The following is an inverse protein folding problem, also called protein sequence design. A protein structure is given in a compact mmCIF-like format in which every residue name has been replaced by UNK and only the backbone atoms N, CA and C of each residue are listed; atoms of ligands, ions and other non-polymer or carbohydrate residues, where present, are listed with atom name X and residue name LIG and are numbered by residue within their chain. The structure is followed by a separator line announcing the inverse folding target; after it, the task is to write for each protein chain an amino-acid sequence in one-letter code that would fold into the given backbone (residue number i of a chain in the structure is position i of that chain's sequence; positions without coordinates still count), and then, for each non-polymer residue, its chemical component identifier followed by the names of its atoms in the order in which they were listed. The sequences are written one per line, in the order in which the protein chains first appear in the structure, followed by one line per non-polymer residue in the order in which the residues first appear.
data_IF_604801843394
#
_entry.id   IF_604801843394
#
_cell.length_a   1.000
_cell.length_b   1.000
_cell.length_c   1.000
_cell.angle_alpha   90.00
_cell.angle_beta   90.00
_cell.angle_gamma   90.00
#
_symmetry.space_group_name_H-M   'P 1'
#
loop_
_entity.id
_entity.type
_entity.pdbx_description
1 polymer ?
#
# COMPACT_ATOMS: atom_id res chain seq x y z
N UNK A 1 11.70 1.42 -23.50
CA UNK A 1 10.49 3.11 -23.18
C UNK A 1 9.77 2.45 -22.80
N UNK A 2 9.12 3.10 -21.65
CA UNK A 2 7.53 2.80 -21.14
C UNK A 2 6.16 3.29 -22.34
N UNK A 3 5.26 2.61 -22.21
CA UNK A 3 4.66 2.36 -23.26
C UNK A 3 3.54 4.01 -22.66
N UNK A 4 2.66 4.89 -23.68
CA UNK A 4 1.56 5.71 -23.01
C UNK A 4 0.91 5.15 -21.78
N UNK A 5 0.37 3.75 -21.76
CA UNK A 5 -0.62 2.99 -21.25
C UNK A 5 0.09 2.71 -20.00
N UNK A 6 1.41 2.35 -19.84
CA UNK A 6 2.23 2.05 -18.54
C UNK A 6 2.74 3.48 -17.83
N UNK A 7 2.55 4.47 -18.35
CA UNK A 7 2.96 6.15 -18.01
C UNK A 7 1.37 6.39 -16.82
N UNK A 8 0.60 5.99 -18.08
CA UNK A 8 -0.75 6.44 -17.19
C UNK A 8 -1.26 5.71 -16.16
N UNK A 9 -0.46 4.51 -15.97
CA UNK A 9 -1.05 3.42 -15.00
C UNK A 9 -0.32 3.74 -13.57
N UNK A 10 1.02 4.63 -14.18
CA UNK A 10 2.07 4.80 -13.08
C UNK A 10 1.61 6.14 -12.65
N UNK A 11 1.40 7.27 -13.15
CA UNK A 11 1.09 8.32 -12.75
C UNK A 11 -0.59 8.11 -12.04
N UNK A 12 -1.81 7.81 -12.58
CA UNK A 12 -2.59 7.28 -11.62
C UNK A 12 -2.22 6.51 -10.80
N UNK A 13 -1.50 5.54 -10.65
CA UNK A 13 -0.92 5.39 -8.77
C UNK A 13 -0.46 6.04 -7.70
N UNK A 14 0.14 7.42 -8.30
CA UNK A 14 0.76 8.08 -7.04
C UNK A 14 -0.49 9.17 -7.29
N UNK A 15 -1.38 9.65 -8.05
CA UNK A 15 -2.30 10.55 -7.80
C UNK A 15 -3.33 9.77 -7.20
N UNK A 16 -3.91 8.61 -7.20
CA UNK A 16 -4.99 8.08 -6.42
C UNK A 16 -4.50 7.98 -5.28
N UNK A 17 -3.63 6.80 -4.95
CA UNK A 17 -3.02 6.42 -3.85
C UNK A 17 -2.84 7.75 -2.84
N UNK A 18 -2.42 9.11 -3.20
CA UNK A 18 -1.86 10.17 -2.58
C UNK A 18 -3.44 11.02 -2.10
N UNK A 19 -4.22 11.03 -3.13
CA UNK A 19 -5.90 10.74 -2.75
C UNK A 19 -6.23 10.13 -1.19
N UNK A 20 -5.95 9.14 -1.41
CA UNK A 20 -6.28 7.82 -0.80
C UNK A 20 -6.29 8.53 0.27
N UNK A 21 -4.42 7.86 0.82
CA UNK A 21 -3.82 8.47 1.86
C UNK A 21 -4.32 9.95 2.47
N UNK A 22 -4.32 10.79 2.05
CA UNK A 22 -5.02 12.35 2.53
C UNK A 22 -6.67 12.22 2.54
N UNK A 23 -7.54 11.16 2.14
CA UNK A 23 -9.01 11.61 2.09
C UNK A 23 -8.78 10.51 3.81
N UNK A 24 -8.00 9.29 4.00
CA UNK A 24 -8.05 8.67 5.31
C UNK A 24 -7.53 9.52 6.17
N UNK A 25 -6.21 10.49 6.16
CA UNK A 25 -6.06 11.57 7.11
C UNK A 25 -6.93 12.56 7.32
N UNK A 26 -7.50 13.02 6.61
CA UNK A 26 -8.67 13.59 7.06
C UNK A 26 -9.89 13.55 7.32
N UNK A 27 -10.29 12.05 7.19
CA UNK A 27 -11.20 11.66 8.10
C UNK A 27 -11.31 11.22 9.44
N UNK A 28 -9.52 11.15 9.69
CA UNK A 28 -8.91 10.89 11.64
C UNK A 28 -8.71 12.57 11.67
N UNK A 29 -8.71 13.46 10.95
CA UNK A 29 -8.46 14.41 11.72
C UNK A 29 -9.68 15.34 11.86
N UNK A 30 -11.39 14.66 11.48
CA UNK A 30 -12.45 15.20 11.65
C UNK A 30 -13.15 14.65 12.77
N UNK A 31 -13.60 15.99 13.84
CA UNK A 31 -14.39 15.50 14.63
C UNK A 31 -15.95 15.00 14.57
N UNK A 32 -16.44 14.09 15.53
CA UNK A 32 -18.04 13.79 16.05
C UNK A 32 -18.21 13.62 16.71
N UNK A 33 -19.39 13.52 17.19
CA UNK A 33 -20.30 12.88 18.82
C UNK A 33 -20.60 11.31 18.60
N UNK A 34 -19.56 10.94 19.71
CA UNK A 34 -19.64 9.63 19.75
C UNK A 34 -21.13 9.04 20.48
N UNK A 35 -21.65 7.96 20.45
CA UNK A 35 -22.64 7.39 21.40
C UNK A 35 -22.72 7.95 22.54
N UNK A 36 -21.82 8.40 23.15
CA UNK A 36 -21.98 8.74 24.46
C UNK A 36 -22.16 10.35 24.90
N UNK A 37 -22.35 10.95 23.28
CA UNK A 37 -22.72 12.75 23.39
C UNK A 37 -21.59 13.15 23.60
N UNK A 38 -20.02 12.82 23.51
CA UNK A 38 -18.81 13.43 23.59
C UNK A 38 -18.39 13.80 22.38
N UNK A 39 -17.59 14.78 21.85
CA UNK A 39 -16.86 14.98 20.66
C UNK A 39 -15.63 14.36 20.65
N UNK A 40 -15.16 13.72 19.72
CA UNK A 40 -14.20 12.63 19.82
C UNK A 40 -13.52 12.43 17.80
N UNK A 41 -12.64 12.58 18.05
CA UNK A 41 -11.79 12.33 16.42
C UNK A 41 -12.24 10.89 16.29
N UNK A 42 -12.46 10.91 14.88
CA UNK A 42 -12.66 9.96 14.11
C UNK A 42 -11.51 8.41 14.24
N UNK A 43 -11.18 7.86 15.25
CA UNK A 43 -10.07 7.01 15.27
C UNK A 43 -10.68 5.56 15.65
N UNK A 44 -11.07 5.17 14.06
CA UNK A 44 -11.74 3.72 13.70
C UNK A 44 -11.03 3.22 12.50
N UNK A 45 -9.34 2.78 12.50
CA UNK A 45 -8.63 2.31 12.11
C UNK A 45 -9.14 0.81 11.32
N UNK A 46 -9.39 -0.50 12.03
CA UNK A 46 -10.09 -1.42 11.22
C UNK A 46 -11.24 -1.06 10.46
N UNK A 47 -11.73 -0.09 11.03
CA UNK A 47 -13.59 0.39 10.47
C UNK A 47 -13.50 0.97 8.54
N UNK A 48 -12.05 1.80 8.51
CA UNK A 48 -11.46 2.25 7.75
C UNK A 48 -10.71 1.00 6.80
N UNK A 49 -10.30 0.26 7.20
CA UNK A 49 -9.52 -0.64 6.61
C UNK A 49 -10.79 -1.90 5.88
N UNK A 50 -11.85 -2.19 6.91
CA UNK A 50 -12.77 -2.35 6.15
C UNK A 50 -13.72 -2.09 5.22
N UNK A 51 -13.67 -0.44 4.87
CA UNK A 51 -14.00 0.77 4.26
C UNK A 51 -12.59 0.53 3.04
N UNK A 52 -11.52 0.18 3.10
CA UNK A 52 -10.73 -0.02 2.09
C UNK A 52 -10.94 -1.56 1.27
N UNK A 53 -11.13 -2.44 1.95
CA UNK A 53 -11.51 -3.69 1.31
C UNK A 53 -12.85 -3.80 0.78
N UNK A 54 -13.80 -2.89 1.26
CA UNK A 54 -14.98 -2.59 -0.17
C UNK A 54 -14.76 -2.32 -0.98
N UNK A 55 -14.35 -1.38 -1.16
CA UNK A 55 -13.47 -0.24 -2.39
C UNK A 55 -12.89 -1.21 -3.12
N UNK A 56 -12.22 -1.72 -2.74
CA UNK A 56 -11.15 -3.17 -3.48
C UNK A 56 -12.33 -4.08 -4.15
N UNK A 57 -13.12 -4.68 -3.25
CA UNK A 57 -14.61 -5.70 -3.68
C UNK A 57 -15.52 -4.93 -4.51
N UNK A 58 -15.53 -4.09 -4.77
CA UNK A 58 -16.33 -3.05 -6.30
C UNK A 58 -15.63 -2.61 -7.41
N UNK A 59 -14.83 -3.27 -7.07
CA UNK A 59 -13.67 -3.25 -8.74
C UNK A 59 -14.07 -4.91 -9.17
N UNK A 60 -14.32 -5.72 -8.49
CA UNK A 60 -15.00 -7.10 -9.11
C UNK A 60 -16.32 -7.11 -9.55
N UNK A 61 -17.36 -6.16 -8.93
CA UNK A 61 -18.57 -5.49 -9.05
C UNK A 61 -18.31 -4.67 -11.12
N UNK A 62 -17.39 -3.90 -10.90
CA UNK A 62 -17.12 -3.16 -12.35
C UNK A 62 -16.61 -3.90 -13.25
N UNK A 63 -15.60 -4.99 -12.58
CA UNK A 63 -15.28 -5.96 -14.00
C UNK A 63 -16.28 -6.80 -14.40
N UNK A 64 -17.33 -7.67 -13.64
CA UNK A 64 -18.47 -8.47 -13.82
C UNK A 64 -19.60 -7.54 -14.91
N UNK A 65 -19.67 -5.92 -14.49
CA UNK A 65 -20.32 -5.26 -15.35
C UNK A 65 -19.96 -4.88 -16.95
N UNK A 66 -18.49 -4.78 -16.79
CA UNK A 66 -18.26 -4.60 -17.79
C UNK A 66 -17.63 -6.14 -19.17
N UNK A 67 -17.65 -6.97 -18.58
CA UNK A 67 -17.12 -8.18 -18.76
C UNK A 67 -18.82 -8.83 -19.91
N UNK A 68 -20.07 -8.49 -18.80
CA UNK A 68 -21.28 -8.32 -19.21
C UNK A 68 -21.44 -7.60 -20.57
N UNK A 69 -21.02 -6.33 -20.56
CA UNK A 69 -21.60 -5.26 -21.36
C UNK A 69 -20.60 -6.12 -22.64
N UNK A 70 -19.68 -6.74 -22.83
CA UNK A 70 -18.51 -6.92 -23.49
C UNK A 70 -19.24 -8.22 -24.23
N UNK A 71 -19.50 -9.10 -23.55
CA UNK A 71 -20.53 -10.17 -24.50
C UNK A 71 -21.66 -9.93 -25.10
N UNK A 72 -22.61 -8.88 -24.48
CA UNK A 72 -23.42 -8.73 -24.68
C UNK A 72 -23.40 -7.47 -25.95
N UNK A 73 -22.58 -7.17 -26.25
CA UNK A 73 -22.22 -6.33 -27.37
C UNK A 73 -21.46 -6.64 -28.54
N UNK A 74 -21.40 -7.91 -28.01
CA UNK A 74 -20.17 -8.85 -29.22
C UNK A 74 -18.71 -8.23 -29.24
N UNK A 75 -18.09 -7.25 -28.35
CA UNK A 75 -16.71 -6.68 -28.61
C UNK A 75 -15.75 -8.09 -28.54
N UNK A 76 -14.96 -8.39 -28.80
CA UNK A 76 -13.46 -8.68 -28.14
C UNK A 76 -13.03 -8.23 -26.85
N UNK A 77 -12.88 -9.07 -26.42
CA UNK A 77 -12.95 -9.39 -24.84
C UNK A 77 -11.38 -8.94 -25.06
N UNK A 78 -10.75 -9.67 -25.99
CA UNK A 78 -8.92 -9.08 -26.05
C UNK A 78 -8.40 -7.79 -25.93
N UNK A 79 -9.40 -6.84 -27.05
CA UNK A 79 -9.34 -5.30 -27.14
C UNK A 79 -9.31 -4.64 -25.91
N UNK A 80 -10.04 -5.00 -24.85
CA UNK A 80 -10.59 -4.34 -23.88
C UNK A 80 -9.10 -4.56 -22.67
N UNK A 81 -8.23 -3.61 -22.09
CA UNK A 81 -7.26 -3.54 -21.03
C UNK A 81 -7.53 -4.15 -19.64
N UNK A 82 -9.06 -3.59 -19.40
CA UNK A 82 -9.60 -4.31 -18.50
C UNK A 82 -10.17 -5.39 -17.79
N UNK A 83 -10.82 -5.97 -18.98
CA UNK A 83 -10.81 -7.33 -19.35
C UNK A 83 -10.30 -8.68 -20.02
N UNK A 84 -9.28 -7.96 -21.07
CA UNK A 84 -8.54 -9.03 -21.10
C UNK A 84 -7.80 -9.75 -19.91
N UNK A 85 -7.53 -11.17 -20.32
CA UNK A 85 -7.24 -11.91 -19.33
C UNK A 85 -7.83 -13.19 -19.17
N UNK A 86 -7.21 -14.16 -18.10
CA UNK A 86 -7.65 -15.42 -17.46
C UNK A 86 -8.95 -15.30 -17.07
N UNK A 87 -10.12 -15.84 -17.15
CA UNK A 87 -10.78 -15.93 -16.03
C UNK A 87 -10.84 -17.60 -15.30
N UNK A 88 -10.44 -18.26 -15.57
CA UNK A 88 -10.64 -19.57 -15.33
C UNK A 88 -9.00 -19.57 -14.15
N UNK A 89 -9.39 -19.36 -13.05
CA UNK A 89 -8.31 -19.42 -11.89
C UNK A 89 -9.06 -19.98 -10.97
N UNK A 90 -8.70 -20.35 -10.15
CA UNK A 90 -9.29 -20.31 -8.43
C UNK A 90 -8.61 -19.22 -7.83
N UNK A 91 -10.03 -18.91 -7.24
CA UNK A 91 -9.89 -17.46 -6.72
C UNK A 91 -9.39 -17.70 -4.96
N UNK A 92 -8.79 -18.49 -4.53
CA UNK A 92 -8.25 -18.74 -3.41
C UNK A 92 -7.34 -18.69 -3.03
N UNK A 93 -6.69 -18.32 -4.72
CA UNK A 93 -5.08 -17.68 -4.94
C UNK A 93 -5.16 -16.29 -4.45
N UNK A 94 -6.38 -15.75 -4.25
CA UNK A 94 -6.25 -14.04 -3.77
C UNK A 94 -6.36 -14.03 -2.15
N UNK A 95 -6.54 -15.44 -0.98
CA UNK A 95 -6.97 -15.43 0.14
C UNK A 95 -5.45 -15.32 0.85
N UNK A 96 -4.39 -15.52 0.44
CA UNK A 96 -2.98 -15.30 0.91
C UNK A 96 -2.27 -13.71 0.75
N UNK A 97 -2.83 -13.22 -0.54
CA UNK A 97 -2.17 -11.97 -0.17
C UNK A 97 -3.34 -10.92 0.60
N UNK A 98 -4.28 -11.22 0.47
CA UNK A 98 -5.15 -10.53 1.23
C UNK A 98 -5.10 -10.62 2.79
N UNK A 99 -4.31 -12.12 3.40
CA UNK A 99 -4.20 -11.95 4.83
C UNK A 99 -2.86 -11.54 4.97
N UNK A 100 -1.86 -11.37 3.61
CA UNK A 100 -0.68 -10.17 4.06
C UNK A 100 -0.97 -9.23 3.90
N UNK A 101 -1.67 -8.40 3.61
CA UNK A 101 -2.33 -7.20 3.31
C UNK A 101 -2.66 -6.62 4.79
N UNK A 102 -3.63 -7.37 5.08
CA UNK A 102 -4.53 -7.40 6.50
C UNK A 102 -3.69 -7.04 8.14
N UNK A 103 -2.70 -8.62 7.83
CA UNK A 103 -1.50 -8.60 9.09
C UNK A 103 -0.63 -7.54 8.84
N UNK A 104 0.39 -7.04 7.74
CA UNK A 104 0.81 -6.14 7.55
C UNK A 104 -0.07 -4.72 7.95
N UNK A 105 -0.61 -4.49 7.43
CA UNK A 105 -1.56 -3.12 7.55
C UNK A 105 -1.79 -3.05 9.41
N UNK A 106 -2.42 -4.57 9.67
CA UNK A 106 -2.13 -4.12 11.27
C UNK A 106 -0.96 -3.69 12.52
N UNK A 107 0.29 -4.61 12.09
CA UNK A 107 1.08 -4.13 11.93
C UNK A 107 1.93 -2.99 12.13
N UNK A 108 1.44 -2.42 10.97
CA UNK A 108 1.93 -0.77 10.36
C UNK A 108 1.53 0.28 11.55
N UNK A 109 -0.16 -0.19 11.85
CA UNK A 109 -1.04 0.20 12.51
C UNK A 109 -0.47 0.61 13.71
N UNK A 110 -0.41 -0.81 14.67
CA UNK A 110 0.11 -0.76 16.12
C UNK A 110 1.98 0.11 16.20
N UNK A 111 2.67 0.04 15.11
CA UNK A 111 3.73 0.55 14.95
C UNK A 111 3.44 2.02 14.99
N UNK A 112 2.91 2.67 14.04
CA UNK A 112 2.74 3.94 14.00
C UNK A 112 2.15 4.30 15.54
N UNK A 113 1.27 3.85 16.27
CA UNK A 113 0.92 4.04 17.56
C UNK A 113 2.05 4.88 18.64
N UNK A 114 3.29 4.12 18.47
CA UNK A 114 4.01 3.42 19.33
C UNK A 114 5.42 4.58 18.45
N UNK A 115 5.56 4.79 17.40
CA UNK A 115 6.66 5.43 17.00
C UNK A 115 6.39 6.72 16.21
N UNK A 116 7.05 7.36 15.82
CA UNK A 116 6.66 8.98 14.87
C UNK A 116 5.89 8.52 13.30
N UNK A 117 5.17 9.91 13.32
CA UNK A 117 4.61 9.37 12.18
C UNK A 117 5.39 9.77 10.74
N UNK A 118 6.47 10.58 10.80
CA UNK A 118 7.57 10.23 9.82
C UNK A 118 8.41 8.73 9.83
N UNK A 119 8.53 8.80 11.03
CA UNK A 119 9.50 7.41 11.53
C UNK A 119 8.87 6.28 10.13
N UNK A 120 7.37 6.61 10.65
CA UNK A 120 6.69 5.41 10.09
C UNK A 120 6.57 5.55 8.29
N UNK A 121 6.39 6.66 7.65
CA UNK A 121 6.22 7.13 6.36
C UNK A 121 8.09 6.67 6.05
N UNK A 122 8.86 6.80 6.20
CA UNK A 122 10.25 6.24 5.93
C UNK A 122 10.75 4.92 6.52
N UNK A 123 10.50 4.58 7.25
CA UNK A 123 10.58 3.28 7.30
C UNK A 123 9.62 1.89 6.27
N UNK A 124 8.67 2.95 6.10
CA UNK A 124 7.95 1.81 4.58
C UNK A 124 8.91 1.86 3.34
N UNK A 125 9.60 2.65 3.22
CA UNK A 125 10.36 3.04 1.87
C UNK A 125 11.27 1.51 2.31
N UNK A 126 11.51 0.86 3.22
CA UNK A 126 12.36 -1.15 2.96
C UNK A 126 11.57 -1.66 2.53
N UNK A 127 10.19 -1.45 2.21
CA UNK A 127 9.46 -2.61 1.06
C UNK A 127 10.01 -2.77 -0.06
N UNK A 128 11.04 -2.29 -0.63
CA UNK A 128 11.92 -1.87 -1.77
C UNK A 128 12.78 -3.18 -1.39
N UNK A 129 13.68 -3.53 -0.60
CA UNK A 129 15.12 -4.19 -0.28
C UNK A 129 14.49 -5.40 -0.36
N UNK A 130 13.16 -6.06 0.53
CA UNK A 130 12.58 -7.04 0.97
C UNK A 130 12.10 -7.21 -0.07
N UNK A 131 11.60 -6.84 -1.62
CA UNK A 131 10.73 -6.93 -2.86
C UNK A 131 11.87 -6.85 -3.66
N UNK A 132 12.74 -6.46 -3.98
CA UNK A 132 14.15 -6.96 -4.96
C UNK A 132 15.01 -8.20 -4.40
N UNK A 133 14.59 -8.63 -3.40
CA UNK A 133 15.55 -9.90 -2.82
C UNK A 133 14.39 -10.80 -2.81
N UNK A 134 13.12 -10.85 -2.83
CA UNK A 134 11.78 -11.56 -2.86
C UNK A 134 11.67 -12.02 -4.47
N UNK A 135 11.43 -10.98 -4.92
CA UNK A 135 11.34 -10.76 -6.73
C UNK A 135 12.76 -11.77 -7.64
N UNK A 136 13.63 -11.47 -6.61
CA UNK A 136 15.23 -12.55 -7.20
C UNK A 136 15.07 -13.96 -7.45
N UNK A 137 14.45 -14.32 -5.70
CA UNK A 137 14.05 -15.38 -5.19
C UNK A 137 13.05 -16.40 -6.40
N UNK A 138 11.61 -15.60 -6.16
CA UNK A 138 10.19 -16.42 -6.40
C UNK A 138 10.08 -16.11 -8.17
N UNK A 139 10.34 -14.82 -8.56
CA UNK A 139 9.75 -14.66 -9.72
C UNK A 139 11.28 -14.25 -10.77
N UNK A 140 12.57 -14.93 -10.37
CA UNK A 140 13.51 -14.90 -10.87
C UNK A 140 14.15 -13.97 -11.39
N UNK A 141 13.89 -12.38 -11.10
CA UNK A 141 14.31 -11.36 -11.85
C UNK A 141 16.21 -11.47 -11.54
N UNK A 142 16.84 -10.77 -12.79
CA UNK A 142 18.25 -10.33 -12.73
C UNK A 142 17.90 -9.35 -12.04
N UNK A 143 18.69 -9.10 -11.07
CA UNK A 143 19.05 -7.49 -10.00
C UNK A 143 20.64 -7.11 -10.15
N UNK A 144 20.90 -6.26 -11.64
CA UNK A 144 21.62 -5.54 -12.12
C UNK A 144 22.86 -5.14 -10.75
N UNK A 145 23.74 -4.39 -10.62
CA UNK A 145 24.89 -3.87 -9.79
C UNK A 145 24.20 -2.50 -9.50
N UNK A 146 23.28 -1.57 -10.44
CA UNK A 146 23.08 -0.52 -10.03
C UNK A 146 21.84 -0.60 -9.20
N UNK A 147 20.90 -1.78 -9.39
CA UNK A 147 20.07 -1.84 -8.44
C UNK A 147 20.72 -2.47 -6.82
N UNK A 148 21.70 -2.99 -6.40
CA UNK A 148 22.43 -3.03 -5.52
C UNK A 148 22.75 -2.09 -4.76
N UNK A 149 23.04 -0.75 -5.43
CA UNK A 149 23.93 0.25 -5.17
C UNK A 149 22.33 1.69 -4.52
N UNK A 150 21.20 1.14 -5.71
CA UNK A 150 20.17 2.34 -5.35
C UNK A 150 19.96 1.16 -3.50
N UNK A 151 19.81 -0.61 -2.97
CA UNK A 151 19.85 -0.95 -2.35
C UNK A 151 20.14 -0.42 -1.18
N UNK A 152 21.48 -0.21 -1.52
CA UNK A 152 22.46 0.30 -0.49
C UNK A 152 22.49 1.19 0.21
N UNK A 153 22.00 2.09 -1.00
CA UNK A 153 22.21 3.62 0.05
C UNK A 153 20.38 4.15 0.39
N UNK A 154 19.34 3.01 0.22
CA UNK A 154 18.04 2.87 1.45
C UNK A 154 18.53 2.61 2.46
N UNK A 155 19.50 1.46 2.31
CA UNK A 155 19.49 1.31 3.99
C UNK A 155 20.46 2.32 4.54
N UNK A 156 21.50 2.83 3.92
CA UNK A 156 22.01 4.23 5.03
C UNK A 156 20.81 4.86 5.01
N UNK A 157 20.13 5.39 4.45
CA UNK A 157 18.85 6.01 4.38
C UNK A 157 18.13 6.08 5.69
N UNK A 158 17.77 4.27 5.54
CA UNK A 158 16.70 3.72 6.97
C UNK A 158 17.80 3.70 8.43
N UNK A 159 18.86 3.70 8.17
CA UNK A 159 19.97 3.70 9.51
C UNK A 159 19.99 5.05 10.10
N UNK A 160 20.04 5.75 9.32
CA UNK A 160 20.18 7.60 9.74
C UNK A 160 18.56 7.49 10.23
N UNK A 161 17.41 7.30 9.66
CA UNK A 161 15.85 7.53 10.30
C UNK A 161 16.28 6.66 11.75
N UNK A 162 16.39 5.58 11.84
CA UNK A 162 16.25 4.75 13.22
C UNK A 162 17.30 5.88 14.13
N UNK A 163 18.40 6.12 13.68
CA UNK A 163 19.56 7.03 14.74
C UNK A 163 18.63 8.03 15.17
N UNK A 164 17.94 9.13 14.14
CA UNK A 164 17.32 10.06 14.78
C UNK A 164 16.41 9.98 15.41
N UNK A 165 15.31 9.14 15.30
CA UNK A 165 14.35 8.39 16.35
C UNK A 165 14.91 8.21 17.59
N UNK A 166 15.98 7.37 17.76
CA UNK A 166 16.57 7.19 19.17
C UNK A 166 17.33 8.67 19.36
N UNK A 167 17.45 9.30 19.07
CA UNK A 167 18.28 10.70 19.67
C UNK A 167 17.29 11.93 19.88
N UNK A 168 16.19 11.82 19.22
CA UNK A 168 14.67 12.34 19.25
C UNK A 168 13.93 11.60 20.68
N UNK A 169 14.22 10.55 21.25
CA UNK A 169 13.33 10.06 22.36
C UNK A 169 13.44 10.55 23.32
N UNK A 170 14.29 11.32 23.82
CA UNK A 170 14.75 12.64 24.90
C UNK A 170 13.98 13.86 25.04
N UNK A 171 12.94 13.91 23.86
CA UNK A 171 12.58 15.36 24.28
C UNK A 171 10.98 15.54 23.86
N UNK A 172 10.42 14.39 23.82
CA UNK A 172 8.82 13.55 23.22
C UNK A 172 8.47 12.83 24.88
N UNK A 173 7.25 12.50 24.77
CA UNK A 173 6.48 11.74 25.87
C UNK A 173 7.19 10.09 25.30
N UNK A 174 7.01 9.74 24.80
CA UNK A 174 6.91 8.52 24.45
C UNK A 174 8.55 7.91 24.61
N UNK A 175 8.70 6.30 25.32
CA UNK A 175 9.50 5.85 26.12
C UNK A 175 10.58 5.34 24.49
N UNK A 176 11.93 5.53 24.99
CA UNK A 176 12.68 4.65 23.58
C UNK A 176 12.55 3.55 23.32
N UNK A 177 11.62 2.46 24.43
CA UNK A 177 11.41 1.25 23.98
C UNK A 177 10.19 1.21 23.33
N UNK A 178 9.12 1.74 23.34
CA UNK A 178 7.94 1.91 22.24
C UNK A 178 8.66 1.98 21.53
N UNK A 179 9.12 3.31 21.05
CA UNK A 179 9.66 3.54 19.67
C UNK A 179 10.83 2.73 19.06
N UNK A 180 11.17 1.90 19.57
CA UNK A 180 12.37 0.79 19.24
C UNK A 180 11.30 -0.50 19.04
N UNK A 181 10.46 -0.69 19.27
CA UNK A 181 9.27 -1.92 19.02
C UNK A 181 8.50 -1.26 18.06
N UNK A 182 8.09 -0.07 17.78
CA UNK A 182 7.51 0.58 16.96
C UNK A 182 7.55 0.52 15.56
N UNK A 183 9.16 1.10 15.58
CA UNK A 183 9.90 0.78 14.44
C UNK A 183 10.46 -1.03 13.87
N UNK A 184 10.84 -1.56 14.59
CA UNK A 184 10.52 -2.64 14.62
C UNK A 184 9.33 -3.72 13.83
N UNK A 185 8.40 -3.18 14.67
CA UNK A 185 7.22 -3.81 13.59
C UNK A 185 7.04 -3.44 12.78
N UNK A 186 7.12 -2.14 11.84
CA UNK A 186 6.99 -1.76 10.54
C UNK A 186 8.23 -2.05 10.28
N UNK A 187 8.97 -2.77 10.21
CA UNK A 187 10.19 -2.96 9.42
C UNK A 187 9.74 -4.91 9.35
N UNK A 188 9.36 -5.70 9.88
CA UNK A 188 9.01 -6.79 10.09
C UNK A 188 7.15 -6.83 9.07
N UNK A 189 6.66 -5.31 9.11
CA UNK A 189 5.46 -5.24 8.52
C UNK A 189 5.60 -5.49 6.92
N UNK A 190 6.95 -4.46 6.83
CA UNK A 190 7.32 -4.47 5.34
C UNK A 190 7.77 -5.87 4.36
N UNK A 191 8.22 -6.39 5.40
CA UNK A 191 8.69 -8.18 4.96
C UNK A 191 7.37 -8.63 4.62
N UNK A 192 6.45 -8.68 4.79
CA UNK A 192 5.28 -8.93 4.87
C UNK A 192 4.25 -8.49 3.83
N UNK A 193 4.13 -7.22 3.54
CA UNK A 193 3.69 -6.38 2.44
C UNK A 193 4.80 -6.41 1.41
N UNK A 194 6.47 -6.88 1.26
CA UNK A 194 7.08 -6.98 0.36
C UNK A 194 6.85 -8.56 -0.34
N UNK A 195 6.19 -9.68 0.62
CA UNK A 195 6.11 -11.12 0.44
C UNK A 195 5.07 -11.04 -0.40
N UNK A 196 3.75 -10.12 -0.15
CA UNK A 196 2.27 -9.97 -0.63
C UNK A 196 2.57 -9.46 -1.92
N UNK A 197 3.80 -8.33 -2.48
CA UNK A 197 3.57 -7.59 -3.60
C UNK A 197 4.54 -8.87 -4.78
N UNK A 198 5.44 -9.70 -3.93
CA UNK A 198 6.19 -10.47 -5.18
C UNK A 198 5.17 -11.41 -5.43
N UNK A 199 3.76 -12.30 -4.80
CA UNK A 199 3.77 -12.87 -4.73
C UNK A 199 2.40 -12.87 -6.01
N UNK A 200 1.93 -11.15 -5.54
CA UNK A 200 0.92 -10.90 -6.51
C UNK A 200 1.78 -10.79 -8.17
N UNK A 201 2.33 -10.29 -8.07
CA UNK A 201 2.90 -10.21 -9.67
C UNK A 201 3.32 -11.57 -10.39
N UNK A 202 4.12 -12.75 -9.21
CA UNK A 202 4.20 -14.30 -10.05
C UNK A 202 2.72 -14.62 -10.16
N UNK A 203 1.47 -14.24 -9.68
CA UNK A 203 0.60 -15.57 -9.89
C UNK A 203 -0.34 -14.32 -10.95
N UNK A 204 -0.39 -13.11 -11.02
CA UNK A 204 -0.99 -12.26 -11.67
C UNK A 204 -0.26 -12.33 -13.07
N UNK A 205 0.78 -12.48 -13.46
CA UNK A 205 1.87 -12.95 -14.63
C UNK A 205 1.93 -14.18 -15.36
N UNK A 206 1.86 -15.23 -14.46
CA UNK A 206 2.15 -16.57 -14.82
C UNK A 206 0.12 -16.83 -15.10
N UNK A 207 -0.33 -16.83 -14.34
CA UNK A 207 -2.19 -17.08 -14.92
C UNK A 207 -2.79 -15.94 -16.06
N UNK A 208 -1.78 -14.74 -16.11
CA UNK A 208 -2.46 -13.86 -17.06
C UNK A 208 -3.81 -13.25 -16.13
N UNK A 209 -3.91 -13.16 -15.28
CA UNK A 209 -5.40 -12.61 -14.65
C UNK A 209 -5.86 -11.09 -15.26
N UNK A 210 -6.96 -11.23 -15.45
CA UNK A 210 -7.22 -9.46 -15.22
C UNK A 210 -6.62 -8.84 -14.07
N UNK A 211 -6.26 -7.91 -13.94
CA UNK A 211 -5.89 -6.90 -13.05
C UNK A 211 -7.03 -6.43 -11.95
N UNK A 212 -8.10 -6.24 -12.70
CA UNK A 212 -8.94 -5.41 -11.52
C UNK A 212 -10.02 -6.73 -11.45
N UNK A 213 -10.02 -7.95 -11.67
CA UNK A 213 -10.55 -9.43 -11.42
C UNK A 213 -9.87 -9.71 -9.80
N UNK A 214 -8.22 -9.29 -9.90
CA UNK A 214 -7.10 -10.10 -8.91
C UNK A 214 -8.11 -9.53 -7.71
N UNK A 215 -7.39 -7.55 -7.43
CA UNK A 215 -8.01 -6.27 -6.73
C UNK A 215 -9.31 -7.09 -6.22
N UNK A 216 -10.65 -7.14 -7.36
CA UNK A 216 -12.06 -7.21 -6.57
C UNK A 216 -11.84 -8.76 -5.92
N UNK A 217 -10.87 -9.52 -5.92
CA UNK A 217 -11.23 -11.00 -5.19
C UNK A 217 -10.76 -10.88 -3.88
N UNK A 218 -9.24 -10.27 -3.84
CA UNK A 218 -8.48 -9.46 -2.60
C UNK A 218 -9.56 -8.84 -1.99
N UNK A 219 -10.25 -7.95 -2.20
CA UNK A 219 -11.38 -6.86 -1.22
C UNK A 219 -11.89 -8.04 -0.87
N UNK A 220 -13.02 -9.34 -1.41
CA UNK A 220 -13.53 -9.85 -1.07
C UNK A 220 -13.32 -10.90 -0.02
N UNK A 221 -12.34 -11.48 0.05
CA UNK A 221 -11.03 -11.96 1.13
C UNK A 221 -11.12 -11.33 2.07
N UNK A 222 -10.65 -10.16 2.23
CA UNK A 222 -10.04 -9.64 3.41
C UNK A 222 -11.38 -8.28 3.71
N UNK A 223 -12.39 -8.03 2.89
CA UNK A 223 -13.68 -8.02 3.55
C UNK A 223 -14.34 -8.63 4.52
N UNK A 224 -14.69 -10.31 4.05
CA UNK A 224 -14.77 -11.06 4.69
C UNK A 224 -13.98 -11.25 6.00
N UNK A 225 -12.69 -11.04 6.11
CA UNK A 225 -12.07 -12.19 7.23
C UNK A 225 -12.10 -9.91 8.18
N UNK A 226 -11.95 -9.06 7.48
CA UNK A 226 -12.28 -8.26 8.62
C UNK A 226 -13.03 -7.68 8.89
N UNK A 227 -14.77 -7.76 8.55
CA UNK A 227 -15.74 -8.21 8.89
C UNK A 227 -15.56 -9.32 9.94
N UNK A 228 -15.16 -10.11 10.27
CA UNK A 228 -15.07 -11.39 11.03
C UNK A 228 -14.37 -10.89 12.38
N UNK A 229 -13.21 -10.40 12.45
CA UNK A 229 -12.21 -9.63 13.39
C UNK A 229 -12.89 -8.96 14.33
N UNK A 230 -14.02 -7.68 13.50
CA UNK A 230 -14.33 -7.01 14.13
C UNK A 230 -15.75 -7.51 15.69
N UNK A 231 -15.75 -8.39 14.90
CA UNK A 231 -16.78 -9.15 16.09
C UNK A 231 -15.55 -9.15 17.45
N UNK A 232 -14.54 -9.82 17.66
CA UNK A 232 -14.20 -10.09 18.66
C UNK A 232 -13.25 -8.60 19.28
N UNK A 233 -13.09 -7.74 18.23
CA UNK A 233 -12.75 -6.39 18.51
C UNK A 233 -13.22 -5.61 19.18
N UNK A 234 -14.59 -5.87 18.78
CA UNK A 234 -15.82 -5.24 19.69
C UNK A 234 -16.09 -5.09 21.37
N UNK A 235 -15.23 -6.56 21.69
CA UNK A 235 -15.54 -7.01 23.03
C UNK A 235 -14.07 -6.80 23.67
N UNK A 236 -13.12 -6.56 22.76
CA UNK A 236 -11.60 -6.68 23.79
C UNK A 236 -11.51 -5.24 24.00
N UNK A 237 -11.24 -5.08 25.46
CA UNK A 237 -11.52 -3.92 26.22
C UNK A 237 -9.39 -3.37 25.81
N UNK A 238 -9.02 -1.99 25.53
CA UNK A 238 -7.85 -1.77 25.28
C UNK A 238 -7.82 -0.68 25.59
N UNK A 239 -6.62 0.09 26.73
CA UNK A 239 -6.54 1.31 27.07
C UNK A 239 -6.11 2.27 26.07
N UNK A 240 -5.96 3.67 26.42
CA UNK A 240 -5.14 4.45 25.54
C UNK A 240 -3.45 4.22 25.67
N UNK A 241 -3.10 4.61 24.55
CA UNK A 241 -3.27 4.76 23.68
C UNK A 241 -4.02 4.08 22.28
N UNK A 242 -3.83 2.98 22.48
CA UNK A 242 -4.69 2.11 21.29
C UNK A 242 -6.33 2.34 20.92
N UNK A 243 -6.95 2.73 21.88
CA UNK A 243 -8.22 3.17 21.45
C UNK A 243 -8.65 4.53 22.57
N UNK A 244 -9.67 5.38 21.78
CA UNK A 244 -10.33 6.48 22.54
C UNK A 244 -12.00 6.40 22.25
N UNK A 245 -12.17 5.21 21.94
CA UNK A 245 -13.54 5.27 21.95
C UNK A 245 -14.68 5.50 22.84
N UNK A 246 -15.55 5.53 22.98
CA UNK A 246 -16.81 5.67 23.95
C UNK A 246 -16.72 4.24 25.24
N UNK A 247 -16.50 3.15 24.51
CA UNK A 247 -16.01 2.34 25.31
C UNK A 247 -15.02 1.68 25.88
N UNK A 248 -13.84 1.81 25.01
CA UNK A 248 -12.13 1.55 25.24
C UNK A 248 -12.07 0.38 24.99
N UNK A 249 -12.98 -0.23 23.37
CA UNK A 249 -12.30 -1.62 22.84
C UNK A 249 -11.87 -0.94 21.74
N UNK A 250 -11.09 -2.36 20.97
CA UNK A 250 -10.03 -2.32 20.05
C UNK A 250 -10.98 -0.93 18.65
N UNK A 251 -11.91 -1.50 18.64
CA UNK A 251 -12.90 -1.16 17.19
C UNK A 251 -14.35 -1.08 17.73
N UNK A 252 -15.13 0.06 17.69
CA UNK A 252 -16.11 0.39 17.99
C UNK A 252 -17.57 0.92 16.89
N UNK A 253 -17.63 -0.32 16.53
CA UNK A 253 -18.02 -0.25 14.40
C UNK A 253 -19.80 0.43 14.93
N UNK A 254 -20.52 0.35 15.74
CA UNK A 254 -21.48 1.21 15.84
C UNK A 254 -21.11 2.57 16.29
N UNK A 255 -20.28 3.24 17.19
CA UNK A 255 -19.66 4.77 17.44
C UNK A 255 -19.36 4.84 16.08
N UNK A 256 -18.54 4.49 15.27
CA UNK A 256 -17.97 4.48 14.32
C UNK A 256 -18.94 5.17 12.54
N UNK A 257 -20.41 4.08 12.89
CA UNK A 257 -21.54 4.74 12.51
C UNK A 257 -22.06 5.58 12.81
N UNK A 258 -22.07 5.99 14.30
CA UNK A 258 -22.81 7.07 14.79
C UNK A 258 -21.81 8.24 14.98
N UNK A 259 -20.80 8.29 14.38
CA UNK A 259 -19.63 9.47 14.30
C UNK A 259 -20.27 10.16 12.45
N UNK A 260 -20.47 8.79 11.35
CA UNK A 260 -20.26 9.11 10.53
C UNK A 260 -21.90 9.96 10.18
N UNK A 261 -22.74 9.89 10.97
CA UNK A 261 -24.28 9.70 10.76
C UNK A 261 -24.61 11.26 11.27
N UNK A 262 -23.30 12.04 12.39
CA UNK A 262 -23.66 12.68 12.91
C UNK A 262 -23.07 13.68 12.36
N UNK A 263 -21.43 13.57 11.38
CA UNK A 263 -20.60 14.77 10.90
C UNK A 263 -20.38 14.37 9.08
N UNK A 264 -21.44 14.60 8.37
CA UNK A 264 -21.41 14.51 6.81
C UNK A 264 -20.36 14.53 6.27
N UNK A 265 -19.17 14.68 6.87
CA UNK A 265 -17.65 15.41 6.47
C UNK A 265 -17.03 13.98 6.47
N UNK A 266 -17.07 13.11 7.15
CA UNK A 266 -16.60 11.63 7.26
C UNK A 266 -17.19 10.94 6.12
N UNK A 267 -18.40 10.90 5.78
CA UNK A 267 -19.01 10.32 4.59
C UNK A 267 -18.51 10.72 3.74
N UNK A 268 -17.95 11.67 3.06
CA UNK A 268 -17.80 12.47 1.67
C UNK A 268 -16.02 12.33 2.25
N UNK A 269 -15.01 11.85 3.25
CA UNK A 269 -13.55 11.53 3.25
C UNK A 269 -13.55 10.06 2.87
N UNK A 270 -14.72 9.01 3.42
CA UNK A 270 -14.97 7.54 2.98
C UNK A 270 -15.25 7.40 1.88
N UNK A 271 -16.12 8.28 1.02
CA UNK A 271 -16.10 8.05 -0.15
C UNK A 271 -15.02 8.36 -1.08
N UNK A 272 -14.57 9.52 -0.76
CA UNK A 272 -13.58 9.88 -1.34
C UNK A 272 -12.30 8.69 -1.23
N UNK A 273 -12.07 7.94 0.09
CA UNK A 273 -10.82 7.13 0.09
C UNK A 273 -11.52 5.47 -0.92
N UNK A 274 -13.13 5.04 -0.51
CA UNK A 274 -13.52 4.34 -1.14
C UNK A 274 -13.10 4.16 -2.68
N UNK A 275 -13.36 5.14 -3.69
CA UNK A 275 -13.52 5.16 -4.73
C UNK A 275 -11.36 5.56 -5.08
N UNK A 276 -10.72 6.24 -4.65
CA UNK A 276 -9.38 6.31 -4.94
C UNK A 276 -8.26 5.11 -4.40
N UNK A 277 -9.23 4.17 -3.45
CA UNK A 277 -8.66 3.04 -3.13
C UNK A 277 -8.60 1.80 -4.38
N UNK A 278 -9.93 1.90 -4.62
CA UNK A 278 -10.24 1.29 -6.06
C UNK A 278 -9.09 1.37 -7.40
N UNK A 279 -9.40 2.19 -7.48
CA UNK A 279 -8.27 3.08 -8.69
C UNK A 279 -6.65 2.75 -8.45
N UNK A 280 -6.14 3.14 -6.96
CA UNK A 280 -5.01 3.01 -6.40
C UNK A 280 -4.34 1.47 -6.85
N UNK A 281 -5.14 0.32 -5.87
CA UNK A 281 -5.20 -0.87 -6.27
C UNK A 281 -5.18 -1.62 -7.35
N UNK A 282 -5.91 -1.13 -8.23
CA UNK A 282 -6.43 -1.44 -9.40
C UNK A 282 -5.02 -1.28 -10.50
N UNK A 283 -4.48 0.17 -10.57
CA UNK A 283 -3.01 0.76 -11.23
C UNK A 283 -2.33 0.07 -10.54
N UNK A 284 -1.87 -0.33 -9.21
CA UNK A 284 -1.08 -0.73 -8.28
C UNK A 284 -0.72 -2.59 -9.15
N UNK A 285 -1.19 -3.00 -9.42
CA UNK A 285 -1.63 -4.27 -9.70
C UNK A 285 -1.43 -4.75 -10.99
N UNK A 286 -2.09 -3.73 -11.84
CA UNK A 286 -1.33 -3.38 -13.55
C UNK A 286 0.36 -2.94 -13.72
N UNK A 287 0.59 -2.51 -12.86
CA UNK A 287 1.97 -1.74 -12.84
C UNK A 287 2.65 -2.78 -12.51
N UNK A 288 2.45 -4.03 -11.21
CA UNK A 288 3.17 -5.37 -11.19
C UNK A 288 3.38 -5.91 -12.24
N UNK A 289 1.98 -5.99 -12.97
CA UNK A 289 1.40 -7.20 -14.13
C UNK A 289 2.51 -6.77 -15.39
N UNK A 290 2.33 -5.44 -15.65
CA UNK A 290 3.04 -4.87 -16.47
C UNK A 290 4.40 -4.27 -16.86
N UNK A 291 4.74 -3.87 -15.37
CA UNK A 291 6.25 -3.49 -15.76
C UNK A 291 6.97 -4.54 -14.49
N UNK A 292 6.30 -4.72 -13.27
CA UNK A 292 7.01 -4.82 -12.05
C UNK A 292 6.60 -4.73 -10.44
N UNK A 293 6.63 -5.74 -9.75
CA UNK A 293 6.30 -5.53 -7.91
C UNK A 293 7.31 -4.26 -7.92
N UNK A 294 8.54 -4.04 -8.03
CA UNK A 294 9.49 -3.28 -7.33
C UNK A 294 9.33 -2.18 -8.36
N UNK A 295 9.29 -1.75 -9.22
CA UNK A 295 8.60 -0.20 -10.06
C UNK A 295 6.91 0.08 -9.07
N UNK A 296 5.85 -1.06 -8.57
CA UNK A 296 5.37 -0.77 -8.11
C UNK A 296 5.74 0.32 -6.66
N UNK A 297 6.43 -0.68 -5.68
CA UNK A 297 6.95 -0.59 -4.73
C UNK A 297 7.55 1.40 -4.37
N UNK A 298 8.26 1.68 -5.54
CA UNK A 298 8.83 2.96 -5.83
C UNK A 298 7.98 4.17 -5.84
N UNK A 299 7.07 4.07 -7.00
CA UNK A 299 5.52 4.55 -7.00
C UNK A 299 4.77 4.72 -6.00
N UNK A 300 5.18 4.11 -5.02
CA UNK A 300 4.17 4.21 -3.59
C UNK A 300 5.09 4.99 -2.80
N UNK A 301 6.37 4.86 -2.86
CA UNK A 301 7.28 5.70 -2.21
C UNK A 301 7.24 7.18 -2.97
N UNK A 302 7.26 7.36 -3.99
CA UNK A 302 7.04 8.55 -4.73
C UNK A 302 5.90 9.26 -4.02
N UNK A 303 4.95 8.34 -3.99
CA UNK A 303 3.53 9.07 -3.31
C UNK A 303 3.56 9.32 -2.30
N UNK A 304 4.36 8.94 -1.16
CA UNK A 304 4.67 9.33 0.20
C UNK A 304 5.27 10.43 0.56
N UNK A 305 6.01 11.18 -0.54
CA UNK A 305 6.63 12.37 -1.15
C UNK A 305 5.63 13.62 -1.14
N UNK A 306 4.94 13.31 -1.63
CA UNK A 306 3.40 14.48 -2.08
C UNK A 306 2.53 14.92 -1.05
N UNK A 307 2.34 13.13 -0.24
CA UNK A 307 1.72 13.13 0.82
C UNK A 307 2.03 14.50 2.01
N UNK A 308 3.60 14.33 1.84
CA UNK A 308 4.46 15.12 2.97
C UNK A 308 4.16 16.19 2.60
N UNK A 309 4.90 16.54 1.21
CA UNK A 309 4.51 17.90 0.91
C UNK A 309 3.42 18.54 1.32
N UNK A 310 2.02 18.20 0.46
CA UNK A 310 0.79 18.26 1.17
C UNK A 310 0.74 18.45 3.01
N UNK A 311 1.02 17.62 3.22
CA UNK A 311 0.90 17.84 4.69
C UNK A 311 1.71 18.99 5.64
N UNK A 312 2.47 19.04 4.87
CA UNK A 312 3.35 20.61 5.62
C UNK A 312 2.81 21.94 5.14
N UNK A 313 2.11 21.58 4.09
CA UNK A 313 1.80 22.68 3.13
C UNK A 313 -0.06 23.37 4.28
N UNK A 314 -0.53 22.17 4.57
CA UNK A 314 -1.46 22.43 5.29
C UNK A 314 -1.47 22.80 6.25
N UNK A 315 0.14 22.36 7.01
CA UNK A 315 -0.08 22.85 8.35
C UNK A 315 -0.44 20.94 9.29
N UNK A 316 -0.40 20.25 8.64
CA UNK A 316 -0.70 19.03 9.71
C UNK A 316 0.51 17.87 9.93
N UNK A 317 1.59 18.33 9.95
CA UNK A 317 2.46 18.32 10.16
C UNK A 317 3.84 19.75 10.81
N UNK A 318 4.80 19.45 11.66
CA UNK A 318 5.64 20.12 12.04
C UNK A 318 6.69 19.47 11.25
N UNK A 319 7.82 21.01 10.60
CA UNK A 319 9.57 20.50 10.01
C UNK A 319 10.04 20.50 11.14
N UNK A 320 10.60 19.17 11.01
CA UNK A 320 12.04 18.47 11.66
C UNK A 320 12.91 18.75 10.75
N UNK A 321 13.85 19.28 10.77
CA UNK A 321 15.36 19.16 9.60
C UNK A 321 16.14 18.20 9.75
N UNK A 322 16.23 17.51 10.58
CA UNK A 322 16.96 15.86 10.20
C UNK A 322 16.22 15.04 9.75
N UNK A 323 14.70 14.97 9.67
CA UNK A 323 14.30 14.00 8.87
C UNK A 323 13.97 14.52 6.89
N UNK A 324 14.08 15.54 6.38
CA UNK A 324 14.20 15.75 5.01
C UNK A 324 15.93 14.89 4.21
N UNK A 325 16.80 14.95 5.45
CA UNK A 325 18.09 13.98 5.31
C UNK A 325 17.78 12.90 4.70
N UNK A 326 16.96 11.90 5.67
CA UNK A 326 16.80 10.30 5.44
C UNK A 326 16.21 10.22 4.11
N UNK A 327 14.91 10.85 4.07
CA UNK A 327 14.07 11.04 3.33
C UNK A 327 14.57 11.11 1.40
N UNK A 328 15.75 11.96 1.53
CA UNK A 328 16.40 12.51 0.46
C UNK A 328 17.33 11.48 0.16
N UNK A 329 17.74 10.62 1.06
CA UNK A 329 18.65 9.46 0.93
C UNK A 329 18.27 8.31 0.53
N UNK A 330 16.65 8.14 1.22
CA UNK A 330 15.74 7.11 0.59
C UNK A 330 15.21 7.13 -0.87
N UNK A 331 14.50 8.28 -1.66
CA UNK A 331 14.45 8.87 -2.53
C UNK A 331 15.81 9.07 -3.62
N UNK A 332 16.49 9.05 -3.06
CA UNK A 332 18.31 8.84 -3.91
C UNK A 332 18.25 7.66 -4.36
N UNK A 333 18.22 6.53 -3.57
CA UNK A 333 18.58 5.42 -3.62
C UNK A 333 17.54 4.65 -4.72
N UNK A 334 16.11 5.23 -4.01
CA UNK A 334 15.05 4.88 -5.25
C UNK A 334 15.02 5.22 -7.07
N UNK A 335 15.80 6.67 -6.82
CA UNK A 335 15.85 7.17 -8.61
C UNK A 335 17.41 6.44 -8.49
N UNK A 336 18.26 5.71 -8.14
CA UNK A 336 19.15 4.94 -8.50
C UNK A 336 18.14 4.06 -9.32
N UNK A 337 17.78 2.87 -8.34
CA UNK A 337 17.19 1.78 -8.48
C UNK A 337 16.83 1.74 -9.75
N UNK A 338 15.97 2.82 -10.27
CA UNK A 338 14.75 2.43 -11.25
C UNK A 338 15.37 3.43 -12.69
N UNK A 339 16.49 3.68 -12.68
CA UNK A 339 17.66 4.47 -13.77
C UNK A 339 16.73 5.85 -14.05
N UNK A 340 16.49 6.26 -12.90
CA UNK A 340 15.95 8.03 -13.16
C UNK A 340 16.97 8.83 -13.18
N UNK A 341 17.78 8.47 -12.30
CA UNK A 341 19.24 8.71 -12.01
C UNK A 341 20.09 8.66 -13.67
N UNK A 342 20.54 9.79 -14.19
CA UNK A 342 21.39 9.21 -15.60
C UNK A 342 22.85 8.77 -14.53
N UNK A 343 22.98 9.36 -13.24
CA UNK A 343 24.50 9.58 -12.78
C UNK A 343 25.22 8.28 -13.06
N UNK A 344 24.82 7.46 -13.37
CA UNK A 344 25.40 6.08 -13.26
C UNK A 344 26.09 6.15 -14.84
N UNK A 345 27.17 5.97 -14.90
CA UNK A 345 28.28 6.10 -16.53
C UNK A 345 27.59 5.24 -17.70
N UNK A 346 27.49 5.70 -18.48
CA UNK A 346 27.16 4.64 -20.09
C UNK A 346 27.90 3.19 -20.23
N UNK A 347 29.58 3.41 -19.84
CA UNK A 347 30.19 2.18 -19.54
C UNK A 347 29.74 0.41 -18.62
N UNK A 348 28.35 1.04 -17.36
CA UNK A 348 28.11 -0.12 -16.69
C UNK A 348 26.74 -0.28 -17.46
N UNK A 349 26.20 0.29 -18.80
CA UNK A 349 25.02 0.07 -19.54
C UNK A 349 25.45 -1.89 -20.26
N UNK A 350 25.29 -2.67 -19.58
CA UNK A 350 24.98 -4.09 -19.59
C UNK A 350 23.48 -3.33 -20.22
N UNK A 351 22.84 -3.63 -21.12
CA UNK A 351 21.57 -3.68 -21.81
C UNK A 351 21.31 -4.79 -21.73
N UNK A 352 21.00 -5.81 -20.79
CA UNK A 352 20.69 -6.97 -21.10
C UNK A 352 19.10 -7.11 -21.71
N UNK A 353 19.18 -7.36 -23.22
CA UNK A 353 18.59 -7.79 -23.90
C UNK A 353 17.67 -8.83 -23.04
N UNK A 354 15.97 -8.71 -22.81
CA UNK A 354 15.09 -9.63 -22.54
C UNK A 354 15.02 -10.79 -23.04
N UNK A 355 15.03 -11.92 -23.13
CA UNK A 355 14.62 -13.04 -23.83
C UNK A 355 12.45 -13.14 -23.63
N UNK A 356 12.55 -12.29 -24.35
CA UNK A 356 10.71 -12.22 -24.63
C UNK A 356 10.62 -12.24 -25.63
N UNK A 357 10.45 -13.69 -25.38
CA UNK A 357 9.78 -14.68 -27.07
C UNK A 357 10.01 -15.75 -27.31
N UNK A 358 10.55 -16.85 -26.35
CA UNK A 358 9.93 -18.54 -26.14
C UNK A 358 8.94 -18.63 -25.49
N UNK A 359 7.97 -19.19 -26.08
CA UNK A 359 6.74 -20.21 -25.24
C UNK A 359 7.46 -20.92 -24.48
N UNK A 360 6.55 -21.30 -23.23
CA UNK A 360 7.07 -22.81 -22.67
C UNK A 360 5.87 -23.74 -23.11
N UNK A 361 6.41 -24.18 -24.47
CA UNK A 361 5.47 -25.30 -24.87
C UNK A 361 6.60 -26.38 -24.24
N UNK A 362 5.91 -26.77 -23.19
CA UNK A 362 6.44 -28.33 -22.58
C UNK A 362 5.46 -28.88 -23.32
N UNK A 363 5.85 -29.89 -24.48
CA UNK A 363 5.38 -30.86 -25.12
C UNK A 363 5.46 -32.26 -24.57
N UNK A 364 3.91 -32.72 -24.17
CA UNK A 364 4.19 -34.20 -23.78
C UNK A 364 4.49 -35.05 -25.43
N UNK A 365 5.28 -36.53 -24.92
CA UNK A 365 4.31 -37.48 -24.37
C UNK A 365 4.36 -37.92 -23.40
#
# INVERSE_FOLDING_TARGET
MYSSYQLLLAIGMVVTGSINTLSVKWADNLEAEGSDGKSRHFNHPFFQSLTMFFGEFLCLLFFKLAYRYHIKKQYPIEDSPIVKGNQQFNPFLFFIPAMFDMIATTLMYIGLTMTFASSFQMLRGAVIIFTAIFSKIFVHRQVSVRHWLGIFTIIIGLATVGVSDFLSSGTDSKSTNEIVIGDSLILFAQIITAAQMVYEEKYVVSNDIPPLQAVGWEGVFGFLMMSLLLIPFYYINVGPPLSDNSRGVIEDFPEAITQIMNNKWILIALIGNIISIAYFNFSGISVAKEISATTRMVLDSVRTFFIWTFSLAVGWQTFNPLQPVGFLLLLIGMCIYNNLLRAVPRRLRTVVHYPTDEPIIGGEP
#
